data_IF_095630265889
#
_entry.id   IF_095630265889
#
_cell.length_a   1.000
_cell.length_b   1.000
_cell.length_c   1.000
_cell.angle_alpha   90.00
_cell.angle_beta   90.00
_cell.angle_gamma   90.00
#
_symmetry.space_group_name_H-M   'P 1'
#
loop_
_entity.id
_entity.type
_entity.pdbx_description
1 polymer ?
#
# COMPACT_ATOMS: atom_id res chain seq x y z
N UNK A 1 2.16 1.32 26.68
CA UNK A 1 0.91 1.45 25.92
C UNK A 1 1.55 2.84 25.39
N UNK A 2 1.19 3.08 24.18
CA UNK A 2 1.20 4.69 23.55
C UNK A 2 0.06 4.75 24.25
N UNK A 3 -0.22 6.07 25.28
CA UNK A 3 -1.66 6.85 25.81
C UNK A 3 -2.12 6.39 24.70
N UNK A 4 -3.41 5.38 24.98
CA UNK A 4 -4.48 4.48 24.10
C UNK A 4 -5.89 6.51 23.79
N UNK A 5 -5.31 7.11 24.35
CA UNK A 5 -6.11 8.30 23.97
C UNK A 5 -5.18 9.17 22.42
N UNK A 6 -4.13 8.31 22.07
CA UNK A 6 -3.28 9.48 20.57
C UNK A 6 -4.22 8.46 19.25
N UNK A 7 -4.63 6.85 19.84
CA UNK A 7 -4.82 6.39 18.44
C UNK A 7 -6.57 5.97 18.89
N UNK A 8 -7.56 6.96 18.36
CA UNK A 8 -8.35 7.05 17.78
C UNK A 8 -9.40 5.23 17.63
N UNK A 9 -9.98 5.10 18.62
CA UNK A 9 -10.55 3.39 18.76
C UNK A 9 -11.38 3.10 17.59
N UNK A 10 -11.37 4.31 17.11
CA UNK A 10 -11.88 4.49 15.82
C UNK A 10 -11.90 5.05 14.38
N UNK A 11 -10.91 4.48 13.30
CA UNK A 11 -10.55 4.73 12.26
C UNK A 11 -11.61 5.07 11.44
N UNK A 12 -11.78 6.31 10.83
CA UNK A 12 -13.21 6.60 9.86
C UNK A 12 -12.78 7.36 8.74
N UNK A 13 -11.45 8.21 8.18
CA UNK A 13 -10.89 8.34 7.31
C UNK A 13 -9.19 8.56 7.29
N UNK A 14 -8.91 8.53 5.91
CA UNK A 14 -7.12 8.47 5.34
C UNK A 14 -6.42 9.15 6.66
N UNK A 15 -7.00 10.50 6.99
CA UNK A 15 -6.17 11.85 7.82
C UNK A 15 -6.12 11.31 9.52
N UNK A 16 -6.88 10.28 10.00
CA UNK A 16 -6.64 9.58 11.41
C UNK A 16 -5.55 8.63 11.12
N UNK A 17 -5.37 7.95 9.86
CA UNK A 17 -4.36 7.23 9.87
C UNK A 17 -3.10 8.10 9.30
N UNK A 18 -2.79 8.79 8.85
CA UNK A 18 -2.07 9.95 8.17
C UNK A 18 -1.16 10.81 9.53
N UNK A 19 -2.35 11.00 10.01
CA UNK A 19 -1.89 11.58 11.57
C UNK A 19 -1.16 10.98 12.57
N UNK A 20 -1.45 9.42 12.96
CA UNK A 20 -0.82 8.56 13.44
C UNK A 20 0.91 8.79 12.98
N UNK A 21 0.61 8.28 11.85
CA UNK A 21 2.06 8.04 11.16
C UNK A 21 2.92 8.89 10.77
N UNK A 22 2.11 10.76 10.88
CA UNK A 22 2.71 11.89 11.46
C UNK A 22 3.24 11.94 12.20
N UNK A 23 2.70 11.87 13.40
CA UNK A 23 3.16 11.52 14.66
C UNK A 23 4.38 10.95 15.29
N UNK A 24 3.97 9.52 14.41
CA UNK A 24 5.18 8.43 14.69
C UNK A 24 6.55 9.03 13.94
N UNK A 25 6.44 10.11 12.94
CA UNK A 25 7.68 10.27 11.96
C UNK A 25 8.50 11.57 12.47
N UNK A 26 7.58 12.96 13.63
CA UNK A 26 7.70 14.04 13.97
C UNK A 26 7.90 13.91 15.26
N UNK A 27 6.67 14.19 15.50
CA UNK A 27 6.14 14.69 17.25
C UNK A 27 6.78 13.34 18.48
N UNK A 28 7.10 12.49 17.97
CA UNK A 28 7.37 10.86 18.47
C UNK A 28 8.17 10.44 18.54
N UNK A 29 9.08 10.91 17.27
CA UNK A 29 10.34 10.18 16.53
C UNK A 29 11.51 9.67 18.22
N UNK A 30 11.30 9.85 19.16
CA UNK A 30 12.05 9.67 20.35
C UNK A 30 11.43 8.71 21.28
N UNK A 31 9.91 8.99 21.08
CA UNK A 31 9.18 8.05 21.91
C UNK A 31 9.75 6.50 21.47
N UNK A 32 9.83 5.77 22.56
CA UNK A 32 9.99 4.34 22.88
C UNK A 32 8.94 3.74 21.98
N UNK A 33 7.47 3.92 21.85
CA UNK A 33 6.58 3.07 21.40
C UNK A 33 6.74 3.63 19.50
N UNK A 34 7.21 4.76 19.55
CA UNK A 34 7.16 4.80 18.02
C UNK A 34 8.45 4.72 17.52
N UNK A 35 9.50 4.55 18.50
CA UNK A 35 10.75 3.62 17.97
C UNK A 35 10.80 2.33 17.79
N UNK A 36 10.06 1.67 18.59
CA UNK A 36 9.39 0.19 18.64
C UNK A 36 8.86 -0.38 16.59
N UNK A 37 7.29 0.89 16.76
CA UNK A 37 6.69 0.76 15.38
C UNK A 37 8.01 1.09 14.31
N UNK A 38 8.79 1.84 14.30
CA UNK A 38 9.56 1.43 13.29
C UNK A 38 10.89 0.72 13.29
N UNK A 39 11.36 0.56 14.52
CA UNK A 39 12.41 -1.24 14.45
C UNK A 39 11.36 -2.01 13.94
N UNK A 40 10.52 -2.49 13.61
CA UNK A 40 9.80 -3.46 13.62
C UNK A 40 9.55 -3.50 12.21
N UNK A 41 9.04 -2.52 11.30
CA UNK A 41 9.01 -2.10 10.15
C UNK A 41 9.87 -1.84 9.63
N UNK A 42 11.34 -1.28 10.20
CA UNK A 42 12.20 -1.67 9.50
C UNK A 42 12.30 -3.29 9.28
N UNK A 43 12.45 -3.85 10.13
CA UNK A 43 13.10 -5.56 10.22
C UNK A 43 12.06 -6.24 9.47
N UNK A 44 10.98 -5.95 9.02
CA UNK A 44 10.16 -6.89 8.44
C UNK A 44 9.58 -6.47 7.85
N UNK A 45 9.42 -5.07 7.27
CA UNK A 45 8.86 -4.14 6.07
C UNK A 45 10.21 -3.73 5.07
N UNK A 46 11.17 -3.14 5.22
CA UNK A 46 12.22 -2.31 4.31
C UNK A 46 13.38 -2.98 4.66
N UNK A 47 14.05 -3.58 5.19
CA UNK A 47 15.11 -4.27 4.93
C UNK A 47 15.54 -5.34 4.05
N UNK A 48 16.78 -4.82 3.66
CA UNK A 48 17.22 -5.65 2.36
C UNK A 48 16.88 -7.04 1.97
N UNK A 49 16.64 -8.02 3.67
CA UNK A 49 16.48 -8.91 3.59
C UNK A 49 15.26 -9.04 3.47
N UNK A 50 14.06 -8.61 3.41
CA UNK A 50 12.77 -8.84 3.75
C UNK A 50 11.65 -8.11 2.72
N UNK A 51 12.44 -6.75 2.16
CA UNK A 51 11.70 -5.77 1.32
C UNK A 51 11.20 -6.30 -0.02
N UNK A 52 11.51 -7.30 -0.73
CA UNK A 52 11.58 -8.22 -1.67
C UNK A 52 10.37 -9.33 -1.80
N UNK A 53 10.29 -9.74 -0.60
CA UNK A 53 9.79 -10.63 -0.12
C UNK A 53 8.30 -10.73 -0.39
N UNK A 54 7.06 -11.60 -1.06
CA UNK A 54 5.55 -11.12 -1.08
C UNK A 54 5.32 -11.47 0.41
N UNK A 55 5.97 -11.78 1.49
CA UNK A 55 4.83 -11.53 2.87
C UNK A 55 4.93 -10.83 3.44
N UNK A 56 6.34 -9.64 2.94
CA UNK A 56 6.56 -8.38 3.72
C UNK A 56 5.25 -7.17 3.60
N UNK A 57 4.47 -7.42 2.23
CA UNK A 57 2.81 -6.70 1.92
C UNK A 57 1.69 -7.44 3.17
N UNK A 58 1.85 -8.58 3.15
CA UNK A 58 1.42 -9.07 4.39
C UNK A 58 0.89 -8.65 6.04
N UNK A 59 2.61 -8.42 6.36
CA UNK A 59 3.14 -8.36 7.49
C UNK A 59 2.83 -6.58 7.51
N UNK A 60 2.79 -5.73 6.63
CA UNK A 60 2.41 -4.19 6.66
C UNK A 60 0.72 -4.40 7.09
N UNK A 61 -0.05 -4.97 6.36
CA UNK A 61 -1.52 -4.88 6.30
C UNK A 61 -2.15 -5.47 7.83
N UNK A 62 -0.99 -6.64 8.64
CA UNK A 62 -1.23 -6.93 9.82
C UNK A 62 -1.16 -6.36 10.81
N UNK A 63 0.37 -5.30 10.75
CA UNK A 63 0.62 -4.02 11.33
C UNK A 63 -0.63 -3.10 11.33
N UNK A 64 -1.09 -2.48 10.46
CA UNK A 64 -2.07 -1.31 10.19
C UNK A 64 -2.93 -1.89 10.63
N UNK A 65 -3.82 -3.34 10.59
CA UNK A 65 -4.69 -3.42 11.65
C UNK A 65 -4.76 -3.70 12.37
N UNK A 66 -3.14 -4.10 13.47
CA UNK A 66 -3.52 -3.50 14.86
C UNK A 66 -3.31 -2.64 15.35
N UNK A 67 -2.28 -1.46 14.74
CA UNK A 67 -2.17 -0.35 15.03
C UNK A 67 -3.24 0.53 15.08
N UNK A 68 -4.33 0.38 14.42
CA UNK A 68 -5.17 0.78 13.85
C UNK A 68 -6.77 0.48 14.36
N UNK A 69 -6.83 -0.84 15.19
CA UNK A 69 -7.72 -1.25 15.63
C UNK A 69 -9.05 -2.02 14.51
N UNK A 70 -8.35 -1.56 13.32
CA UNK A 70 -8.80 -2.29 11.79
C UNK A 70 -8.83 -4.30 11.65
N UNK A 71 -9.52 -4.82 10.85
CA UNK A 71 -9.85 -5.79 10.13
C UNK A 71 -9.06 -6.33 9.12
N UNK A 72 -8.64 -7.39 8.81
CA UNK A 72 -8.08 -7.53 7.33
C UNK A 72 -9.02 -8.69 6.72
N UNK A 73 -9.28 -8.17 5.54
CA UNK A 73 -10.69 -8.66 4.71
C UNK A 73 -10.34 -10.03 4.75
N UNK A 74 -9.51 -10.39 3.92
CA UNK A 74 -9.41 -11.78 3.49
C UNK A 74 -9.61 -13.04 4.56
N UNK A 75 -10.13 -12.32 5.85
CA UNK A 75 -10.66 -13.80 6.84
C UNK A 75 -11.93 -14.05 6.63
N UNK A 76 -12.51 -12.81 6.06
CA UNK A 76 -14.00 -12.97 6.54
C UNK A 76 -14.86 -13.80 5.34
N UNK A 77 -15.71 -14.37 5.49
CA UNK A 77 -16.61 -14.56 3.95
C UNK A 77 -17.37 -13.53 3.81
N UNK A 78 -17.00 -13.28 2.18
CA UNK A 78 -17.27 -12.13 2.03
C UNK A 78 -18.66 -12.50 1.04
N UNK A 79 -19.78 -11.88 1.41
CA UNK A 79 -21.33 -11.86 0.20
C UNK A 79 -20.76 -10.24 -0.64
N UNK A 80 -21.69 -10.37 -1.48
CA UNK A 80 -21.68 -9.32 -2.66
C UNK A 80 -23.10 -9.08 -2.25
N UNK A 81 -23.11 -7.26 -2.13
CA UNK A 81 -24.34 -6.84 -2.33
C UNK A 81 -24.34 -5.89 -3.44
N UNK A 82 -25.19 -6.68 -4.37
CA UNK A 82 -25.46 -6.18 -5.67
C UNK A 82 -26.39 -4.91 -5.99
N UNK A 83 -26.58 -4.55 -4.39
CA UNK A 83 -28.19 -2.77 -4.27
C UNK A 83 -26.97 -1.66 -4.83
N UNK A 84 -25.75 -1.96 -4.26
CA UNK A 84 -24.81 -0.69 -4.61
C UNK A 84 -23.87 -0.92 -5.35
N UNK A 85 -24.40 -1.13 -6.51
CA UNK A 85 -23.32 -1.22 -8.19
C UNK A 85 -24.43 -0.51 -9.15
N UNK A 86 -23.47 0.62 -9.28
CA UNK A 86 -24.26 1.94 -10.58
C UNK A 86 -24.75 0.81 -11.90
N UNK A 87 -25.74 1.64 -12.29
CA UNK A 87 -27.07 0.91 -13.15
C UNK A 87 -26.26 0.16 -14.26
N UNK A 88 -25.36 1.80 -14.81
CA UNK A 88 -24.21 1.29 -15.98
C UNK A 88 -23.66 0.43 -16.09
N UNK A 89 -23.56 -0.92 -14.89
CA UNK A 89 -22.75 -2.02 -14.64
C UNK A 89 -23.58 -3.13 -14.72
N UNK A 90 -25.09 -2.91 -15.01
CA UNK A 90 -26.04 -3.26 -14.75
C UNK A 90 -26.05 -5.25 -15.34
N UNK A 91 -25.19 -5.53 -16.37
CA UNK A 91 -24.78 -6.80 -16.92
C UNK A 91 -23.77 -7.33 -16.49
N UNK A 92 -22.94 -6.75 -15.60
CA UNK A 92 -21.75 -6.92 -14.75
C UNK A 92 -21.57 -6.65 -13.24
N UNK A 93 -22.85 -6.50 -12.63
CA UNK A 93 -23.22 -6.09 -11.28
C UNK A 93 -22.09 -7.14 -10.42
N UNK A 94 -22.32 -8.28 -10.60
CA UNK A 94 -21.47 -9.17 -9.68
C UNK A 94 -20.11 -9.14 -9.64
N UNK A 95 -19.36 -9.39 -11.08
CA UNK A 95 -17.93 -8.87 -11.21
C UNK A 95 -17.89 -7.94 -10.58
N UNK A 96 -18.06 -6.51 -10.50
CA UNK A 96 -17.65 -4.76 -10.64
C UNK A 96 -17.98 -5.34 -8.74
N UNK A 97 -18.76 -5.47 -8.41
CA UNK A 97 -19.13 -5.34 -7.05
C UNK A 97 -18.08 -6.30 -6.59
N UNK A 98 -17.56 -7.52 -7.14
CA UNK A 98 -16.60 -8.31 -6.72
C UNK A 98 -15.36 -7.78 -6.81
N UNK A 99 -14.97 -7.27 -7.70
CA UNK A 99 -13.72 -6.41 -8.01
C UNK A 99 -13.57 -5.03 -6.82
N UNK A 100 -14.41 -4.31 -6.52
CA UNK A 100 -13.75 -3.20 -5.38
C UNK A 100 -13.84 -4.10 -4.05
N UNK A 101 -14.80 -5.12 -3.90
CA UNK A 101 -14.68 -5.50 -2.42
C UNK A 101 -12.81 -6.68 -2.06
N UNK A 102 -12.43 -6.93 -3.52
CA UNK A 102 -10.92 -7.35 -3.89
C UNK A 102 -10.29 -6.36 -3.67
N UNK A 103 -10.66 -5.23 -3.43
CA UNK A 103 -9.49 -4.00 -3.39
C UNK A 103 -8.93 -3.26 -1.62
N UNK A 104 -10.12 -3.65 -0.92
CA UNK A 104 -10.37 -2.99 0.36
C UNK A 104 -9.62 -4.50 1.09
N UNK A 105 -8.12 -4.03 1.54
CA UNK A 105 -7.28 -4.74 2.49
C UNK A 105 -7.72 -4.18 3.95
N UNK A 106 -7.99 -3.78 4.09
CA UNK A 106 -8.49 -3.29 5.90
C UNK A 106 -9.59 -2.35 6.10
N UNK A 107 -10.93 -3.12 7.15
CA UNK A 107 -11.96 -2.48 6.98
C UNK A 107 -11.67 -2.09 8.74
N UNK A 108 -12.31 -0.89 8.85
CA UNK A 108 -12.45 -0.17 10.28
C UNK A 108 -13.87 -0.25 10.95
N UNK A 109 -14.53 -0.57 11.87
CA UNK A 109 -15.72 -0.50 12.60
C UNK A 109 -16.59 0.52 11.81
N UNK A 110 -16.87 1.51 11.60
CA UNK A 110 -17.83 2.13 10.51
C UNK A 110 -17.92 1.75 8.96
N UNK A 111 -16.88 0.59 8.63
CA UNK A 111 -17.31 0.21 7.24
C UNK A 111 -16.43 0.92 6.12
N UNK A 112 -15.44 1.77 7.00
CA UNK A 112 -14.58 2.72 6.44
C UNK A 112 -13.05 1.52 5.97
N UNK A 113 -13.15 1.30 4.10
CA UNK A 113 -12.19 0.43 3.74
C UNK A 113 -10.98 1.84 2.97
N UNK A 114 -9.96 0.17 3.48
CA UNK A 114 -8.40 0.93 2.84
C UNK A 114 -7.73 0.12 2.30
N UNK A 115 -7.31 0.32 1.07
CA UNK A 115 -6.18 -0.27 0.03
C UNK A 115 -4.93 -0.13 1.00
N UNK A 116 -4.23 -1.22 0.76
CA UNK A 116 -3.01 -0.89 1.03
C UNK A 116 -1.87 -1.71 -0.58
N UNK A 117 -0.78 -0.87 -1.05
CA UNK A 117 0.02 -1.39 -1.74
C UNK A 117 1.61 -0.62 -1.20
N UNK A 118 1.95 -2.01 -1.12
CA UNK A 118 3.46 -1.95 -1.21
C UNK A 118 4.15 -2.18 -2.12
N UNK A 119 5.46 -1.06 -2.51
CA UNK A 119 6.12 -1.09 -3.51
C UNK A 119 7.85 -0.84 -3.21
N UNK A 120 9.07 -1.32 -4.27
CA UNK A 120 10.25 -0.71 -4.03
C UNK A 120 9.97 0.36 -4.71
N UNK A 121 11.11 1.48 -3.94
CA UNK A 121 12.05 2.47 -4.87
C UNK A 121 11.90 2.17 -6.25
N UNK A 122 12.56 1.41 -6.74
CA UNK A 122 12.38 1.35 -8.47
C UNK A 122 11.30 0.95 -9.30
N UNK A 123 10.20 0.65 -8.38
CA UNK A 123 8.90 0.33 -9.44
C UNK A 123 8.18 1.56 -9.37
N UNK A 124 8.13 1.53 -10.89
CA UNK A 124 7.83 3.04 -11.22
C UNK A 124 6.66 3.31 -11.94
N UNK A 125 5.93 1.83 -11.80
CA UNK A 125 4.26 1.55 -11.92
C UNK A 125 3.60 1.22 -10.93
N UNK A 126 2.41 1.25 -10.80
CA UNK A 126 1.08 0.72 -9.92
C UNK A 126 0.39 -0.51 -10.59
N UNK A 127 0.44 -1.43 -10.68
CA UNK A 127 -0.40 -2.87 -10.98
C UNK A 127 -1.70 -2.32 -10.69
N UNK A 128 -2.76 -1.99 -10.92
CA UNK A 128 -4.10 -1.86 -10.64
C UNK A 128 -4.88 -3.18 -11.45
N UNK A 129 -4.80 -4.06 -10.68
CA UNK A 129 -6.34 -5.09 -11.17
C UNK A 129 -7.48 -4.92 -11.38
N UNK A 130 -8.35 -5.82 -11.88
CA UNK A 130 -9.76 -5.64 -11.81
C UNK A 130 -10.47 -4.76 -12.69
N UNK A 131 -9.83 -4.66 -13.49
CA UNK A 131 -10.67 -3.22 -15.07
C UNK A 131 -11.09 -4.57 -15.98
N UNK A 132 -12.37 -4.62 -15.79
CA UNK A 132 -13.27 -5.46 -16.75
C UNK A 132 -13.25 -4.91 -18.06
N UNK A 133 -12.15 -5.37 -19.18
CA UNK A 133 -11.92 -4.68 -20.66
C UNK A 133 -13.30 -4.77 -21.33
N UNK A 134 -14.01 -6.27 -20.82
CA UNK A 134 -15.01 -6.33 -21.72
C UNK A 134 -16.30 -5.41 -21.14
N UNK A 135 -16.54 -4.98 -20.13
CA UNK A 135 -17.04 -3.88 -19.66
C UNK A 135 -16.96 -2.16 -20.16
N UNK A 136 -15.92 -1.87 -20.56
CA UNK A 136 -14.97 -0.82 -20.96
C UNK A 136 -15.11 -0.77 -22.53
N UNK A 137 -15.05 -1.95 -23.12
CA UNK A 137 -15.04 -1.55 -24.45
C UNK A 137 -16.44 -2.18 -25.25
N UNK A 138 -17.60 -2.55 -24.43
CA UNK A 138 -18.94 -3.02 -24.76
C UNK A 138 -19.66 -2.85 -26.09
N UNK A 139 -19.66 -3.15 -26.93
CA UNK A 139 -21.10 -2.52 -27.95
C UNK A 139 -19.64 -1.78 -28.95
N UNK A 140 -18.27 -1.19 -28.84
CA UNK A 140 -17.95 -0.37 -29.69
C UNK A 140 -17.13 -1.75 -30.99
N UNK A 141 -17.07 -3.14 -31.06
CA UNK A 141 -16.72 -3.41 -32.05
C UNK A 141 -15.99 -4.19 -32.20
N UNK A 142 -15.04 -3.81 -31.16
CA UNK A 142 -13.09 -4.29 -30.97
C UNK A 142 -12.85 -4.93 -30.44
N UNK A 143 -14.07 -5.93 -30.27
CA UNK A 143 -13.21 -7.13 -28.65
C UNK A 143 -12.44 -8.02 -29.29
N UNK A 144 -11.92 -8.26 -30.70
CA UNK A 144 -11.20 -9.22 -31.31
C UNK A 144 -9.79 -8.25 -31.60
N UNK A 145 -9.72 -6.89 -30.62
CA UNK A 145 -8.11 -6.70 -30.62
C UNK A 145 -7.54 -6.22 -29.44
N UNK A 146 -8.88 -6.60 -28.53
CA UNK A 146 -8.46 -6.43 -27.05
C UNK A 146 -7.04 -7.23 -26.39
N UNK A 147 -6.26 -7.67 -27.20
CA UNK A 147 -4.97 -8.96 -26.56
C UNK A 147 -3.80 -8.09 -26.53
N UNK A 148 -2.76 -8.78 -25.72
CA UNK A 148 -1.66 -8.23 -25.37
C UNK A 148 -0.31 -8.47 -26.49
N UNK A 149 -0.53 -9.37 -27.16
CA UNK A 149 0.10 -9.95 -28.17
C UNK A 149 -0.22 -8.85 -29.53
N UNK A 150 1.15 -8.69 -29.68
CA UNK A 150 1.03 -7.89 -31.13
C UNK A 150 0.13 -9.81 -32.28
N UNK A 151 -0.83 -9.92 -32.55
CA UNK A 151 -1.90 -9.95 -33.23
C UNK A 151 -1.29 -9.84 -34.55
N UNK A 152 -1.12 -10.55 -35.31
CA UNK A 152 -0.50 -10.39 -36.75
C UNK A 152 -1.41 -9.38 -37.68
N UNK A 153 -1.81 -8.95 -37.11
CA UNK A 153 -2.82 -7.35 -37.94
C UNK A 153 -1.63 -6.28 -37.96
N UNK A 154 -1.78 -5.60 -39.09
CA UNK A 154 -0.66 -4.35 -39.78
C UNK A 154 -1.45 -3.75 -38.91
N UNK A 155 -2.53 -3.35 -38.07
CA UNK A 155 -2.99 -2.31 -37.36
C UNK A 155 -2.41 -1.39 -35.95
N UNK A 156 -1.64 -2.73 -35.61
CA UNK A 156 -0.56 -2.78 -33.76
C UNK A 156 -1.47 -1.91 -32.87
N UNK A 157 -2.68 -2.13 -33.13
CA UNK A 157 -4.06 -1.65 -32.19
C UNK A 157 -4.06 -2.62 -30.84
N UNK A 158 -4.76 -2.53 -29.87
CA UNK A 158 -5.00 -3.18 -28.77
C UNK A 158 -4.30 -2.98 -27.45
N UNK A 159 -4.50 -3.96 -26.79
CA UNK A 159 -4.13 -3.84 -25.25
C UNK A 159 -2.79 -4.10 -25.23
N UNK A 160 -1.87 -3.73 -24.26
CA UNK A 160 -0.57 -3.43 -24.29
C UNK A 160 0.13 -2.36 -23.76
N UNK A 161 1.05 -2.03 -24.70
CA UNK A 161 1.99 -0.82 -24.27
C UNK A 161 1.24 0.56 -24.82
N UNK A 162 2.18 1.24 -24.34
CA UNK A 162 1.55 2.98 -24.75
C UNK A 162 1.21 3.21 -25.99
N UNK A 163 1.83 2.64 -27.41
CA UNK A 163 1.87 2.45 -28.61
C UNK A 163 0.45 2.04 -29.35
N UNK A 164 -0.19 0.40 -28.52
CA UNK A 164 -0.73 -0.10 -28.75
C UNK A 164 -2.22 0.87 -28.22
N UNK A 165 -1.96 1.34 -27.09
CA UNK A 165 -2.94 1.62 -26.45
C UNK A 165 -3.64 3.33 -27.28
N UNK A 166 -2.55 3.93 -27.80
CA UNK A 166 -2.57 5.39 -28.59
C UNK A 166 -3.48 5.24 -29.69
N UNK A 167 -2.96 3.58 -30.65
CA UNK A 167 -3.89 3.23 -31.79
C UNK A 167 -5.18 2.96 -31.56
N UNK A 168 -4.94 2.14 -30.49
CA UNK A 168 -6.63 2.12 -30.41
C UNK A 168 -8.01 3.11 -29.40
N UNK A 169 -6.75 4.33 -28.97
CA UNK A 169 -8.01 5.07 -28.11
C UNK A 169 -8.66 6.21 -29.89
N UNK A 170 -7.25 6.21 -30.79
CA UNK A 170 -7.40 7.33 -31.92
C UNK A 170 -8.37 6.36 -32.47
N UNK A 171 -8.16 5.39 -32.56
CA UNK A 171 -9.61 4.41 -33.03
C UNK A 171 -11.21 4.53 -32.82
N UNK A 172 -11.28 4.68 -31.50
CA UNK A 172 -12.31 4.91 -30.98
C UNK A 172 -12.68 6.41 -30.67
N UNK A 173 -12.01 7.55 -31.01
CA UNK A 173 -12.29 8.63 -31.56
C UNK A 173 -12.77 9.38 -32.67
N UNK A 174 -11.91 8.57 -34.04
CA UNK A 174 -12.40 8.07 -34.75
C UNK A 174 -13.44 7.64 -35.48
N UNK A 175 -14.33 6.96 -34.45
CA UNK A 175 -15.53 5.94 -34.19
C UNK A 175 -16.39 6.53 -33.79
N UNK A 176 -15.92 8.29 -33.04
CA UNK A 176 -17.10 8.84 -32.00
C UNK A 176 -17.40 7.73 -30.80
N UNK A 177 -16.59 6.95 -30.28
CA UNK A 177 -16.92 6.46 -29.03
C UNK A 177 -15.79 7.04 -28.19
N UNK A 178 -14.89 7.18 -28.20
CA UNK A 178 -14.09 7.53 -27.32
C UNK A 178 -14.38 8.31 -26.11
N UNK A 179 -15.21 9.24 -26.23
CA UNK A 179 -16.16 10.10 -25.39
C UNK A 179 -16.85 9.51 -24.26
N UNK A 180 -17.34 7.77 -25.01
CA UNK A 180 -18.34 6.77 -23.92
C UNK A 180 -17.23 6.06 -23.47
N UNK A 181 -16.28 5.63 -23.96
CA UNK A 181 -15.32 4.82 -23.54
C UNK A 181 -14.77 5.72 -22.01
N UNK A 182 -14.43 7.00 -22.73
CA UNK A 182 -13.90 7.70 -21.22
C UNK A 182 -14.96 7.51 -19.93
N UNK A 183 -15.91 8.27 -20.09
CA UNK A 183 -17.23 7.92 -18.98
C UNK A 183 -17.04 5.93 -18.21
N UNK A 184 -17.04 5.67 -19.06
CA UNK A 184 -17.24 4.00 -18.34
C UNK A 184 -15.74 3.94 -17.93
N UNK A 185 -14.99 4.61 -18.36
CA UNK A 185 -13.24 4.85 -17.33
C UNK A 185 -13.29 4.59 -16.21
N UNK A 186 -13.77 6.48 -16.27
CA UNK A 186 -13.99 6.98 -14.90
C UNK A 186 -14.92 6.34 -13.98
N UNK A 187 -15.98 5.90 -15.00
CA UNK A 187 -17.10 5.49 -13.72
C UNK A 187 -16.24 4.13 -13.03
N UNK A 188 -15.55 3.49 -13.78
CA UNK A 188 -15.35 1.82 -13.21
C UNK A 188 -13.51 2.50 -11.99
N UNK A 189 -12.95 3.75 -12.53
CA UNK A 189 -12.36 3.70 -11.11
C UNK A 189 -12.92 4.31 -10.03
N UNK A 190 -14.22 5.26 -10.13
CA UNK A 190 -14.79 5.65 -9.23
C UNK A 190 -15.41 4.79 -8.31
N UNK A 191 -15.93 3.74 -9.01
CA UNK A 191 -16.82 2.41 -8.06
C UNK A 191 -15.55 1.69 -7.79
N UNK A 192 -14.62 1.11 -8.21
CA UNK A 192 -13.64 0.09 -7.46
C UNK A 192 -12.75 0.32 -6.84
N UNK A 193 -12.15 1.46 -7.05
CA UNK A 193 -11.20 2.30 -6.19
C UNK A 193 -12.02 3.80 -5.53
N UNK A 194 -13.03 3.14 -5.06
CA UNK A 194 -13.87 5.01 -4.16
C UNK A 194 -13.24 4.69 -2.94
N UNK A 195 -12.67 3.14 -1.96
CA UNK A 195 -11.67 3.47 -1.21
C UNK A 195 -10.36 4.39 -1.11
N UNK A 196 -10.19 4.49 0.22
CA UNK A 196 -8.83 5.41 0.34
C UNK A 196 -7.85 4.28 0.09
N UNK A 197 -6.37 4.96 -0.15
CA UNK A 197 -5.31 3.77 -0.32
C UNK A 197 -3.96 4.48 0.23
N UNK A 198 -3.66 3.60 1.31
CA UNK A 198 -1.92 3.60 1.42
C UNK A 198 -0.78 2.86 0.42
N UNK A 199 -0.31 3.70 -0.05
CA UNK A 199 0.47 3.39 -0.88
C UNK A 199 2.20 3.42 -0.30
N UNK A 200 2.78 2.69 0.23
CA UNK A 200 3.97 2.27 0.77
C UNK A 200 5.30 2.27 -0.35
N UNK A 201 6.20 3.02 -0.11
CA UNK A 201 7.14 2.72 -1.12
C UNK A 201 8.89 2.39 -0.01
N UNK A 202 9.29 1.32 -0.64
CA UNK A 202 10.12 1.29 0.35
C UNK A 202 11.57 1.18 0.05
N UNK A 203 12.66 1.94 0.66
CA UNK A 203 14.03 2.36 0.03
C UNK A 203 15.44 1.80 1.76
N UNK A 204 14.99 0.93 1.45
CA UNK A 204 16.24 0.66 2.13
C UNK A 204 16.39 0.85 3.73
N UNK A 205 16.83 2.10 3.98
CA UNK A 205 16.66 3.00 5.29
C UNK A 205 15.03 3.64 6.06
N UNK A 206 14.59 3.84 4.31
CA UNK A 206 12.79 5.06 4.58
C UNK A 206 12.29 4.10 4.07
N UNK A 207 10.65 4.34 5.04
CA UNK A 207 9.66 3.83 4.10
C UNK A 207 8.74 5.52 3.81
N UNK A 208 8.08 5.56 2.42
CA UNK A 208 7.62 6.62 2.04
C UNK A 208 6.12 6.27 2.18
N UNK A 209 5.29 6.53 2.83
CA UNK A 209 3.84 6.72 3.36
C UNK A 209 3.13 7.56 2.55
N UNK A 210 2.41 7.61 1.39
CA UNK A 210 1.53 8.31 0.50
C UNK A 210 -0.47 7.86 1.14
N UNK A 211 -1.06 8.49 1.27
CA UNK A 211 -2.22 8.50 1.95
C UNK A 211 -3.17 9.36 0.91
N UNK A 212 -4.08 8.37 0.13
CA UNK A 212 -4.91 8.93 -0.84
C UNK A 212 -6.32 8.76 -0.99
N UNK A 213 -7.12 10.10 -1.18
CA UNK A 213 -8.49 9.40 -1.30
C UNK A 213 -8.77 9.35 -2.44
N UNK A 214 -9.65 8.09 -2.02
CA UNK A 214 -10.35 7.56 -3.67
C UNK A 214 -10.83 8.66 -4.49
N UNK A 215 -11.28 9.50 -4.16
CA UNK A 215 -11.86 10.97 -4.91
C UNK A 215 -10.26 11.50 -5.32
N UNK A 216 -9.98 11.71 -4.76
CA UNK A 216 -8.09 12.21 -5.57
C UNK A 216 -7.87 10.93 -6.54
N UNK A 217 -7.73 9.60 -6.51
CA UNK A 217 -7.88 8.96 -7.76
C UNK A 217 -8.12 8.86 -8.78
N UNK A 218 -9.52 8.80 -8.34
CA UNK A 218 -10.24 9.25 -9.47
C UNK A 218 -10.85 10.47 -10.55
N UNK A 219 -10.10 11.61 -9.54
CA UNK A 219 -9.79 12.76 -10.66
C UNK A 219 -8.52 12.49 -10.74
N UNK A 220 -7.92 12.04 -10.56
CA UNK A 220 -6.28 11.93 -11.22
C UNK A 220 -6.60 11.32 -12.81
N UNK A 221 -7.30 10.70 -13.24
CA UNK A 221 -7.98 9.82 -14.28
C UNK A 221 -8.46 10.97 -15.01
N UNK A 222 -9.92 11.09 -13.89
CA UNK A 222 -11.28 11.99 -15.00
C UNK A 222 -10.59 13.69 -15.14
N UNK A 223 -9.52 14.45 -15.29
CA UNK A 223 -8.83 15.24 -15.19
C UNK A 223 -6.91 15.06 -16.90
N UNK A 224 -7.12 13.64 -16.50
CA UNK A 224 -6.60 13.61 -17.72
C UNK A 224 -7.00 12.55 -19.29
N UNK A 225 -8.18 12.43 -18.44
CA UNK A 225 -8.83 11.29 -19.92
C UNK A 225 -9.22 11.99 -20.87
N UNK A 226 -9.65 13.67 -20.49
CA UNK A 226 -10.03 14.09 -21.91
C UNK A 226 -9.28 14.33 -23.36
N UNK A 227 -8.19 14.06 -23.03
CA UNK A 227 -7.26 13.70 -24.44
C UNK A 227 -6.37 12.71 -24.15
N UNK A 228 -6.28 11.90 -25.12
CA UNK A 228 -5.63 10.25 -25.48
C UNK A 228 -4.02 10.64 -24.48
N UNK A 229 -3.24 12.14 -25.79
CA UNK A 229 -1.71 11.65 -24.85
C UNK A 229 -1.61 12.07 -23.48
N UNK A 230 -2.90 12.81 -22.99
CA UNK A 230 -2.66 13.43 -21.09
C UNK A 230 -2.82 11.56 -20.95
N UNK A 231 -3.88 11.19 -20.87
CA UNK A 231 -4.27 10.28 -20.81
C UNK A 231 -3.16 8.60 -20.44
N UNK A 232 -2.56 8.93 -21.60
CA UNK A 232 -1.21 7.97 -21.89
C UNK A 232 -0.10 8.57 -21.22
N UNK A 233 -0.05 10.15 -20.43
CA UNK A 233 1.03 10.26 -19.86
C UNK A 233 0.98 9.69 -18.47
N UNK A 234 -0.17 8.97 -17.81
CA UNK A 234 -0.64 8.12 -16.50
C UNK A 234 -0.32 6.70 -16.65
N UNK A 235 -1.50 6.12 -17.78
CA UNK A 235 -1.56 5.15 -18.47
C UNK A 235 -0.46 4.49 -19.18
N UNK A 236 0.43 3.24 -18.05
CA UNK A 236 1.52 3.50 -19.05
C UNK A 236 1.47 1.63 -19.50
N UNK A 237 0.19 0.82 -19.12
CA UNK A 237 0.13 -0.11 -20.29
C UNK A 237 -0.98 -0.84 -19.52
N UNK A 238 -1.36 -1.84 -20.62
CA UNK A 238 -2.68 -2.62 -19.92
C UNK A 238 -3.27 -4.12 -20.53
N UNK A 239 -2.58 -4.78 -19.62
CA UNK A 239 -2.53 -6.71 -19.35
C UNK A 239 -3.47 -6.77 -19.17
N UNK A 240 -4.28 -8.20 -19.64
CA UNK A 240 -5.40 -8.43 -19.14
C UNK A 240 -6.11 -7.68 -18.37
N UNK A 241 -6.66 -8.21 -16.99
CA UNK A 241 -8.19 -6.88 -16.76
C UNK A 241 -6.87 -5.78 -15.96
N UNK A 242 -5.72 -5.67 -16.06
CA UNK A 242 -5.04 -4.73 -15.23
C UNK A 242 -4.34 -3.94 -16.13
N UNK A 243 -4.65 -2.84 -15.32
CA UNK A 243 -3.93 -1.20 -16.03
C UNK A 243 -2.71 -1.11 -14.42
N UNK A 244 -2.00 -0.74 -15.60
CA UNK A 244 -0.44 -0.27 -14.91
C UNK A 244 -0.61 1.41 -15.09
N UNK A 245 -0.04 1.82 -14.10
CA UNK A 245 -0.30 3.68 -14.14
C UNK A 245 1.01 4.01 -14.01
N UNK A 246 2.03 5.38 -13.83
CA UNK A 246 3.09 6.21 -13.42
C UNK A 246 2.16 6.52 -11.74
N UNK A 247 3.03 5.86 -10.83
CA UNK A 247 3.39 6.07 -10.05
C UNK A 247 3.53 7.64 -9.42
N UNK A 248 4.55 8.24 -10.19
CA UNK A 248 4.91 9.53 -10.27
C UNK A 248 3.73 10.47 -10.15
N UNK A 249 2.74 10.45 -11.16
CA UNK A 249 1.87 10.72 -11.52
C UNK A 249 0.77 11.07 -10.38
N UNK A 250 0.41 9.57 -9.90
CA UNK A 250 -0.33 9.47 -7.95
C UNK A 250 0.39 10.49 -7.29
N UNK A 251 1.71 9.93 -6.84
CA UNK A 251 1.97 10.42 -5.75
C UNK A 251 2.21 12.51 -5.77
N UNK A 252 2.23 12.65 -7.12
CA UNK A 252 2.67 14.10 -7.08
C UNK A 252 0.82 14.85 -6.77
N UNK A 253 -0.16 13.85 -7.07
CA UNK A 253 -1.74 14.88 -6.72
C UNK A 253 -1.80 14.22 -5.04
N UNK A 254 -1.09 13.68 -4.05
CA UNK A 254 -1.63 13.29 -3.15
C UNK A 254 -0.56 14.32 -2.08
N UNK A 255 -1.55 15.16 -1.33
CA UNK A 255 -1.18 16.00 -0.17
C UNK A 255 -0.75 14.91 1.13
N UNK A 256 -0.91 14.61 1.18
CA UNK A 256 -0.47 13.40 2.36
C UNK A 256 0.71 12.65 2.42
N UNK A 257 2.10 13.05 2.42
CA UNK A 257 2.97 12.54 2.44
C UNK A 257 3.65 11.84 3.91
N UNK A 258 4.15 10.71 4.03
CA UNK A 258 5.45 10.52 5.69
C UNK A 258 6.65 10.17 5.16
N UNK A 259 7.59 10.47 5.72
CA UNK A 259 8.44 9.58 5.32
C UNK A 259 8.95 9.15 6.83
N UNK A 260 9.10 7.65 6.87
CA UNK A 260 9.50 7.12 8.38
C UNK A 260 10.88 6.66 8.08
N UNK A 261 11.89 7.64 8.55
CA UNK A 261 13.62 7.52 8.57
C UNK A 261 14.05 6.79 9.51
N UNK A 262 14.63 4.92 8.86
CA UNK A 262 14.89 4.40 10.18
C UNK A 262 15.95 4.42 10.45
N UNK A 263 16.95 5.97 9.61
CA UNK A 263 18.23 5.83 10.33
C UNK A 263 18.24 6.36 11.92
N UNK A 264 17.15 7.03 12.56
CA UNK A 264 17.14 7.19 13.94
C UNK A 264 17.06 5.58 15.19
N UNK A 265 17.17 4.71 14.55
CA UNK A 265 17.12 3.78 15.68
C UNK A 265 18.91 3.43 15.51
N UNK A 266 19.48 3.16 14.98
CA UNK A 266 20.87 3.58 15.75
C UNK A 266 21.28 4.32 16.57
N UNK A 267 20.65 5.64 16.18
CA UNK A 267 21.11 6.46 17.01
C UNK A 267 20.30 6.50 18.12
N UNK A 268 19.26 5.52 18.57
CA UNK A 268 18.14 5.60 19.69
C UNK A 268 18.60 4.40 20.44
N UNK A 269 17.35 4.22 21.81
CA UNK A 269 17.22 3.50 22.41
C UNK A 269 17.51 1.90 21.88
N UNK A 270 16.78 1.92 20.66
CA UNK A 270 16.18 0.37 19.95
C UNK A 270 17.93 -0.21 19.49
N UNK A 271 19.01 0.35 19.35
CA UNK A 271 20.04 0.16 19.15
C UNK A 271 20.63 -0.60 20.31
N UNK A 272 20.27 -0.27 21.68
CA UNK A 272 20.99 -1.35 22.66
C UNK A 272 19.89 -2.22 22.86
N UNK A 273 18.75 -1.96 22.50
CA UNK A 273 17.77 -3.34 22.60
C UNK A 273 17.80 -4.42 21.35
N UNK A 274 18.26 -3.87 20.14
CA UNK A 274 18.69 -5.01 18.97
C UNK A 274 20.33 -5.79 19.66
N UNK A 275 20.84 -4.91 19.95
CA UNK A 275 22.34 -4.88 20.61
C UNK A 275 22.65 -6.43 21.62
N UNK A 276 21.49 -5.71 22.75
CA UNK A 276 21.12 -7.11 23.74
C UNK A 276 20.37 -8.26 22.96
N UNK A 277 19.31 -8.25 22.27
CA UNK A 277 18.71 -9.31 21.42
C UNK A 277 19.42 -10.34 21.17
N UNK A 278 20.99 -9.67 19.91
CA UNK A 278 21.54 -10.58 19.58
C UNK A 278 22.54 -10.99 20.56
N UNK A 279 22.75 -10.55 21.56
CA UNK A 279 23.42 -11.54 23.17
C UNK A 279 22.78 -12.37 23.63
N UNK A 280 21.61 -11.83 23.89
CA UNK A 280 20.70 -12.79 24.24
C UNK A 280 20.76 -14.45 23.56
N UNK A 281 20.44 -14.05 22.16
CA UNK A 281 20.04 -15.46 21.55
C UNK A 281 21.74 -16.36 21.33
N UNK A 282 22.88 -15.50 21.54
CA UNK A 282 23.95 -15.75 21.62
C UNK A 282 24.30 -16.87 22.39
N UNK A 283 23.51 -16.02 23.99
CA UNK A 283 24.24 -17.03 25.03
C UNK A 283 23.38 -17.93 25.12
N UNK A 284 21.91 -17.84 24.81
CA UNK A 284 20.99 -18.86 24.73
C UNK A 284 21.80 -20.33 24.17
N UNK A 285 22.34 -20.04 22.85
CA UNK A 285 23.21 -20.75 22.10
C UNK A 285 24.53 -21.56 23.07
N UNK A 286 24.89 -20.69 23.24
CA UNK A 286 26.53 -21.29 24.35
C UNK A 286 25.70 -21.62 25.47
N UNK A 287 25.08 -21.47 26.41
CA UNK A 287 24.32 -22.18 27.45
C UNK A 287 24.33 -23.71 27.64
N UNK A 288 23.32 -24.13 26.65
CA UNK A 288 23.35 -24.92 25.79
C UNK A 288 24.12 -26.28 25.86
N UNK A 289 25.43 -25.25 25.03
CA UNK A 289 26.63 -25.90 24.49
C UNK A 289 28.19 -26.10 25.11
N UNK A 290 28.50 -24.81 25.69
CA UNK A 290 29.87 -24.92 26.43
C UNK A 290 29.51 -25.37 28.04
N UNK A 291 30.71 -25.62 28.95
CA UNK A 291 30.63 -25.46 30.22
C UNK A 291 30.96 -24.30 31.13
N UNK A 292 30.82 -23.23 30.26
CA UNK A 292 30.43 -22.25 31.71
C UNK A 292 29.35 -20.53 31.19
N UNK A 293 28.41 -22.49 31.93
CA UNK A 293 26.85 -21.54 32.44
C UNK A 293 26.80 -20.56 33.02
N UNK A 294 27.32 -20.41 34.25
CA UNK A 294 27.49 -19.59 34.76
C UNK A 294 27.89 -17.98 34.40
N UNK A 295 28.39 -17.94 33.67
CA UNK A 295 29.27 -16.82 32.99
C UNK A 295 28.48 -16.30 31.56
N UNK A 296 27.28 -16.61 31.41
CA UNK A 296 26.89 -16.92 30.32
C UNK A 296 25.45 -16.21 30.66
N UNK A 297 24.64 -16.48 31.70
CA UNK A 297 23.58 -16.17 33.14
C UNK A 297 23.95 -14.89 33.63
N UNK A 298 25.17 -14.93 33.87
CA UNK A 298 25.71 -13.59 34.93
C UNK A 298 25.62 -11.91 33.58
N UNK A 299 26.20 -12.66 32.31
CA UNK A 299 26.27 -11.32 31.42
C UNK A 299 25.06 -11.07 30.63
N UNK A 300 23.73 -11.67 30.44
CA UNK A 300 22.82 -11.73 30.48
C UNK A 300 22.36 -11.02 31.28
N UNK A 301 22.33 -11.00 32.68
CA UNK A 301 21.92 -10.25 34.07
C UNK A 301 22.42 -9.42 34.10
N UNK A 302 23.67 -8.93 33.98
CA UNK A 302 24.82 -7.52 33.80
C UNK A 302 24.09 -6.61 32.46
N UNK A 303 23.82 -7.22 31.08
CA UNK A 303 23.37 -6.40 30.50
C UNK A 303 21.98 -6.02 29.99
N UNK A 304 21.17 -6.92 31.06
CA UNK A 304 19.84 -6.22 31.27
C UNK A 304 19.89 -5.29 31.94
N UNK A 305 20.41 -4.93 33.34
CA UNK A 305 20.67 -4.37 34.37
C UNK A 305 21.12 -2.64 33.58
N UNK A 306 21.78 -3.10 32.71
CA UNK A 306 22.58 -1.66 32.02
C UNK A 306 21.79 -1.23 31.34
N UNK A 307 20.62 -1.90 30.44
CA UNK A 307 19.35 -1.18 29.87
C UNK A 307 18.36 -0.74 30.28
N UNK A 308 18.11 -1.41 31.27
CA UNK A 308 17.47 -0.78 32.63
C UNK A 308 17.11 0.48 32.99
N UNK A 309 19.05 0.73 33.50
CA UNK A 309 19.25 1.96 33.51
C UNK A 309 19.50 3.05 32.22
N UNK A 310 19.61 2.85 31.36
CA UNK A 310 19.54 3.46 30.22
C UNK A 310 18.36 3.75 29.53
N UNK A 311 16.91 3.30 30.29
CA UNK A 311 15.84 3.09 30.39
C UNK A 311 15.70 4.48 31.17
N UNK A 312 15.70 4.19 32.40
CA UNK A 312 15.57 5.30 33.70
C UNK A 312 16.20 6.69 33.68
N UNK A 313 17.19 6.56 32.77
CA UNK A 313 18.43 8.02 32.52
C UNK A 313 17.37 8.59 31.86
N UNK A 314 16.60 7.64 30.36
CA UNK A 314 16.08 8.49 29.48
C UNK A 314 14.46 8.58 29.51
N UNK A 315 13.85 8.28 30.82
CA UNK A 315 13.05 7.85 30.71
C UNK A 315 11.91 9.33 30.21
N UNK A 316 12.10 10.72 30.66
CA UNK A 316 11.11 11.51 30.23
C UNK A 316 11.58 12.02 28.75
N UNK A 317 12.52 11.30 27.84
CA UNK A 317 12.60 11.86 26.50
C UNK A 317 11.66 10.51 25.77
N UNK A 318 11.63 9.27 26.39
CA UNK A 318 11.04 8.54 25.90
C UNK A 318 9.34 7.89 25.96
N UNK A 319 9.01 8.71 27.34
CA UNK A 319 8.08 8.55 27.95
C UNK A 319 6.67 9.19 26.85
#
# INVERSE_FOLDING_TARGET
MAEKNQIDEDTNNIDQVYNVFKFISEEGNQKFYSLYILNYLYNFIVSDEVAKRKTSARVFEDLLAILLNGNITDTKSRKNLQSDVPDYFRFTKDKIAGNKREKIDLLFNNNYGVSVKTLMKNNKEINLGSFEKKVLFDDFGILNVLTERKTSNETQMGLGSKPQLKNLFEHLEQNNQYNEFKIRLVNMFDYIFSDDMILAIKDKTKLELYFIEGSEFTQLIENHSHDINDLLTILNRWEGNSIRIDRTKLINTTRRKVVLDFSILDRSIMKKINDFDELLHTNYIKYFHEENREEFEYEIILNIDILFKEFEQNFGELS
#
